data_IF_439147419236
#
_entry.id   IF_439147419236
#
_cell.length_a   1.000
_cell.length_b   1.000
_cell.length_c   1.000
_cell.angle_alpha   90.00
_cell.angle_beta   90.00
_cell.angle_gamma   90.00
#
_symmetry.space_group_name_H-M   'P 1'
#
loop_
_entity.id
_entity.type
_entity.pdbx_description
1 polymer ?
#
# COMPACT_ATOMS: atom_id res chain seq x y z
N UNK A 1 -9.91 20.72 -17.05
CA UNK A 1 -8.55 19.42 -16.94
C UNK A 1 -9.01 19.05 -15.52
N UNK A 2 -8.65 17.52 -15.96
CA UNK A 2 -8.97 16.12 -14.73
C UNK A 2 -8.45 16.83 -14.22
N UNK A 3 -8.19 16.81 -12.94
CA UNK A 3 -7.62 16.45 -11.35
C UNK A 3 -7.01 15.25 -11.28
N UNK A 4 -6.15 15.12 -11.55
CA UNK A 4 -5.45 13.69 -11.86
C UNK A 4 -5.35 13.48 -9.81
N UNK A 5 -5.99 12.27 -9.82
CA UNK A 5 -6.18 11.63 -8.20
C UNK A 5 -5.83 10.76 -8.60
N UNK A 6 -4.03 10.77 -7.78
CA UNK A 6 -3.17 9.38 -6.50
C UNK A 6 -3.81 8.93 -5.89
N UNK A 7 -4.32 7.21 -5.72
CA UNK A 7 -4.62 6.87 -4.84
C UNK A 7 -3.18 6.05 -3.82
N UNK A 8 -3.47 7.18 -2.57
CA UNK A 8 -2.27 6.82 -1.32
C UNK A 8 -3.05 6.00 -0.18
N UNK A 9 -1.87 4.51 -0.01
CA UNK A 9 -2.73 3.49 1.01
C UNK A 9 -1.26 3.58 1.60
N UNK A 10 -2.39 3.05 3.29
CA UNK A 10 -0.94 2.92 4.20
C UNK A 10 -1.56 1.34 4.57
N UNK A 11 -0.47 0.87 4.74
CA UNK A 11 -0.24 -0.59 4.82
C UNK A 11 0.42 -1.06 6.69
N UNK A 12 -0.07 -1.88 7.31
CA UNK A 12 0.45 -2.28 8.28
C UNK A 12 1.26 -3.64 7.98
N UNK A 13 2.32 -4.10 9.35
CA UNK A 13 3.36 -4.96 8.94
C UNK A 13 2.28 -6.45 8.61
N UNK A 14 1.64 -6.43 9.20
CA UNK A 14 0.63 -7.72 8.54
C UNK A 14 0.04 -7.78 7.21
N UNK A 15 -0.24 -6.84 6.50
CA UNK A 15 -0.22 -6.56 5.12
C UNK A 15 -2.14 -6.10 5.38
N UNK A 16 -2.47 -5.46 6.36
CA UNK A 16 -3.88 -4.67 6.38
C UNK A 16 -3.71 -3.98 5.78
N UNK A 17 -4.84 -2.94 5.03
CA UNK A 17 -4.34 -1.55 4.67
C UNK A 17 -5.39 -0.69 6.09
N UNK A 18 -4.56 0.01 6.76
CA UNK A 18 -5.17 0.72 7.65
C UNK A 18 -5.54 2.75 7.68
N UNK A 19 -4.69 2.44 6.03
CA UNK A 19 -5.39 4.20 5.52
C UNK A 19 -5.20 4.28 4.38
N UNK A 20 -5.88 5.26 3.66
CA UNK A 20 -6.37 5.35 2.00
C UNK A 20 -6.61 6.62 2.04
N UNK A 21 -6.42 7.52 0.91
CA UNK A 21 -6.80 8.81 0.31
C UNK A 21 -6.38 9.14 -1.08
N UNK A 22 -7.24 10.24 -1.55
CA UNK A 22 -7.29 9.78 -2.75
C UNK A 22 -6.71 11.38 -3.20
N UNK A 23 -4.92 11.40 -3.61
CA UNK A 23 -4.71 13.05 -3.72
C UNK A 23 -4.86 13.61 -4.63
N UNK A 24 -4.68 14.93 -4.93
CA UNK A 24 -4.43 15.83 -6.00
C UNK A 24 -2.70 15.69 -6.82
N UNK A 25 -2.04 15.47 -6.34
CA UNK A 25 -0.76 15.21 -6.48
C UNK A 25 0.42 14.33 -5.83
N UNK A 26 1.11 14.31 -5.87
CA UNK A 26 2.47 13.86 -4.56
C UNK A 26 2.49 14.93 -3.66
N UNK A 27 2.04 15.53 -3.07
CA UNK A 27 2.34 16.59 -2.07
C UNK A 27 2.60 15.82 -0.80
N UNK A 28 3.35 16.69 0.21
CA UNK A 28 3.24 16.09 1.61
C UNK A 28 2.08 16.60 2.36
N UNK A 29 1.70 17.01 2.15
CA UNK A 29 0.17 17.87 2.53
C UNK A 29 -0.73 17.18 3.11
N UNK A 30 -1.24 16.09 1.89
CA UNK A 30 -2.45 14.94 2.00
C UNK A 30 -1.79 13.79 2.20
N UNK A 31 -0.75 13.84 2.12
CA UNK A 31 0.07 12.35 2.86
C UNK A 31 0.54 12.45 4.27
N UNK A 32 0.32 14.15 4.65
CA UNK A 32 0.92 14.02 6.61
C UNK A 32 -0.47 13.74 7.09
N UNK A 33 -1.53 14.30 6.21
CA UNK A 33 -3.09 14.71 7.10
C UNK A 33 -3.46 12.62 7.02
N UNK A 34 -3.42 12.16 6.00
CA UNK A 34 -3.60 11.00 6.01
C UNK A 34 -2.93 9.95 7.44
N UNK A 35 -1.54 9.92 7.34
CA UNK A 35 -0.40 9.63 8.42
C UNK A 35 -0.82 10.02 9.76
N UNK A 36 -1.58 11.90 9.87
CA UNK A 36 -2.06 12.03 11.01
C UNK A 36 -3.32 11.19 11.72
N UNK A 37 -3.73 10.76 10.53
CA UNK A 37 -4.96 9.62 11.12
C UNK A 37 -4.93 8.48 11.28
N UNK A 38 -4.25 8.26 11.20
CA UNK A 38 -3.51 6.40 11.65
C UNK A 38 -3.22 6.70 12.78
N UNK A 39 -2.36 7.89 13.13
CA UNK A 39 -1.15 7.64 14.73
C UNK A 39 -2.58 7.27 15.54
N UNK A 40 -3.14 7.57 16.22
CA UNK A 40 -4.15 6.83 17.35
C UNK A 40 -3.87 5.16 17.13
N UNK A 41 -4.11 4.80 15.60
CA UNK A 41 -3.90 3.74 15.72
C UNK A 41 -2.71 2.69 15.79
N UNK A 42 -1.73 3.39 15.93
CA UNK A 42 0.04 2.80 16.17
C UNK A 42 -0.11 2.70 18.31
N UNK A 43 0.13 1.33 17.98
CA UNK A 43 0.75 0.85 19.64
C UNK A 43 1.58 1.72 20.26
N UNK A 44 1.10 2.39 21.36
CA UNK A 44 1.89 2.91 21.93
C UNK A 44 2.95 1.78 23.24
N UNK A 45 2.65 0.68 23.04
CA UNK A 45 3.01 -0.23 23.72
C UNK A 45 4.73 -1.17 23.05
N UNK A 46 4.65 -0.62 21.82
CA UNK A 46 5.74 -1.54 20.87
C UNK A 46 7.11 -1.11 21.63
N UNK A 47 8.04 -2.02 22.75
CA UNK A 47 9.31 -1.94 22.71
C UNK A 47 10.16 -1.70 21.93
N UNK A 48 9.59 -2.14 20.25
CA UNK A 48 10.63 -2.46 18.91
C UNK A 48 10.92 -1.36 18.01
N UNK A 49 11.45 -0.72 17.36
CA UNK A 49 11.39 0.08 16.15
C UNK A 49 10.98 0.20 16.01
N UNK A 50 9.98 1.59 15.25
CA UNK A 50 8.46 1.78 14.47
C UNK A 50 9.18 2.20 12.56
N UNK A 51 9.02 1.74 11.97
CA UNK A 51 9.09 1.53 10.54
C UNK A 51 8.06 2.06 9.42
N UNK A 52 8.86 2.94 8.77
CA UNK A 52 8.00 3.46 7.58
C UNK A 52 8.31 2.78 6.45
N UNK A 53 7.92 2.14 5.27
CA UNK A 53 8.40 1.83 4.18
C UNK A 53 8.18 2.40 3.22
N UNK A 54 8.87 3.70 2.17
CA UNK A 54 8.74 4.37 0.96
C UNK A 54 8.98 3.98 -0.10
N UNK A 55 8.70 3.90 -0.89
CA UNK A 55 9.89 4.10 -2.57
C UNK A 55 11.01 5.31 -2.80
N UNK A 56 10.36 6.20 -1.75
CA UNK A 56 11.15 7.74 -2.05
C UNK A 56 11.62 8.29 -0.46
N UNK A 57 12.47 7.62 0.32
CA UNK A 57 12.55 7.65 1.80
C UNK A 57 13.20 9.40 1.71
N UNK A 58 14.02 10.05 0.83
CA UNK A 58 13.87 11.44 0.87
C UNK A 58 13.56 12.68 0.64
N UNK A 59 12.06 12.16 -0.18
CA UNK A 59 10.81 12.68 -0.16
C UNK A 59 9.87 12.82 0.52
N UNK A 60 9.83 11.89 1.71
CA UNK A 60 9.10 11.50 3.21
C UNK A 60 9.86 12.17 4.40
N UNK A 61 10.76 11.81 4.33
CA UNK A 61 11.57 11.73 5.57
C UNK A 61 11.17 12.91 6.68
N UNK A 62 11.09 13.79 6.42
CA UNK A 62 10.99 15.30 6.56
C UNK A 62 9.65 15.39 7.66
N UNK A 63 8.96 15.14 6.33
CA UNK A 63 7.55 15.15 6.89
C UNK A 63 7.33 13.78 8.07
N UNK A 64 7.31 12.87 7.74
CA UNK A 64 6.92 11.87 8.41
C UNK A 64 7.85 12.00 9.49
N UNK A 65 8.89 12.42 10.18
CA UNK A 65 9.64 13.03 11.38
C UNK A 65 8.67 14.25 11.89
N UNK A 66 7.84 14.66 11.21
CA UNK A 66 7.06 15.90 11.88
C UNK A 66 5.64 15.31 12.33
N UNK A 67 5.13 14.46 11.73
CA UNK A 67 4.01 13.62 11.46
C UNK A 67 3.96 12.64 13.14
N UNK A 68 5.21 12.15 13.32
CA UNK A 68 5.37 10.77 14.01
C UNK A 68 6.30 11.57 15.40
N UNK A 69 6.66 12.94 15.67
CA UNK A 69 7.93 13.28 16.77
C UNK A 69 9.02 12.64 16.31
N UNK A 70 9.41 12.28 15.47
CA UNK A 70 11.03 11.31 15.09
C UNK A 70 10.74 9.99 15.86
N UNK A 71 9.64 9.61 15.57
CA UNK A 71 9.68 7.90 16.48
C UNK A 71 10.27 7.04 15.34
N UNK A 72 9.31 7.33 14.51
CA UNK A 72 9.37 6.70 13.44
C UNK A 72 10.79 6.57 12.37
N UNK A 73 11.32 5.45 11.91
CA UNK A 73 12.59 5.58 11.16
C UNK A 73 12.08 4.99 9.82
N UNK A 74 12.12 6.15 9.02
CA UNK A 74 11.78 5.56 7.45
C UNK A 74 12.55 5.08 6.65
N UNK A 75 12.50 3.86 6.09
CA UNK A 75 13.31 2.65 5.27
C UNK A 75 12.77 2.41 3.88
N UNK A 76 13.81 2.32 2.86
CA UNK A 76 13.22 2.53 1.79
C UNK A 76 12.65 0.86 1.17
N UNK A 77 11.86 1.09 -0.13
CA UNK A 77 11.23 -0.23 -0.58
C UNK A 77 12.65 -0.67 -1.30
N UNK A 78 12.93 -2.12 -1.32
CA UNK A 78 13.92 -2.55 -2.14
C UNK A 78 13.24 -3.25 -3.45
N UNK A 79 11.75 -2.97 -3.45
CA UNK A 79 11.01 -3.44 -5.23
C UNK A 79 11.64 -1.72 -5.51
N UNK A 80 11.08 -1.63 -5.04
CA UNK A 80 10.86 0.13 -6.28
C UNK A 80 12.75 0.97 -6.35
N UNK A 81 13.73 0.26 -5.50
CA UNK A 81 14.94 0.83 -5.75
C UNK A 81 15.55 -0.41 -7.04
N UNK A 82 15.41 -1.68 -7.18
CA UNK A 82 15.21 -2.71 -8.16
C UNK A 82 14.59 -2.56 -9.40
N UNK A 83 13.30 -1.78 -9.18
CA UNK A 83 12.85 -1.49 -10.21
C UNK A 83 13.74 -0.18 -10.92
N UNK A 84 13.24 0.82 -10.16
CA UNK A 84 14.24 2.21 -10.78
C UNK A 84 15.75 2.12 -11.36
N UNK A 85 16.48 1.28 -10.87
CA UNK A 85 17.78 0.62 -11.42
C UNK A 85 17.71 -0.17 -12.85
N UNK A 86 16.92 -1.10 -12.67
CA UNK A 86 16.62 -2.25 -13.69
C UNK A 86 15.83 -1.83 -15.06
N UNK A 87 15.48 -0.60 -14.63
CA UNK A 87 14.59 0.61 -15.90
C UNK A 87 15.43 0.90 -16.42
N UNK A 88 16.67 1.13 -16.19
CA UNK A 88 17.82 2.08 -17.10
C UNK A 88 18.34 1.04 -18.05
N UNK A 89 17.59 -0.45 -18.58
CA UNK A 89 18.74 -1.18 -19.29
C UNK A 89 17.61 -0.99 -20.53
N UNK A 90 18.07 -0.97 -21.69
CA UNK A 90 16.80 -1.22 -23.32
C UNK A 90 16.15 -2.64 -23.27
N UNK A 91 16.56 -3.89 -22.98
CA UNK A 91 15.81 -4.79 -22.88
C UNK A 91 14.99 -5.39 -21.74
N UNK A 92 14.00 -5.44 -22.48
CA UNK A 92 13.04 -7.04 -20.98
C UNK A 92 14.35 -7.94 -20.51
N UNK A 93 14.33 -8.91 -21.14
CA UNK A 93 15.63 -10.00 -20.54
C UNK A 93 16.68 -9.24 -19.95
N UNK A 94 17.24 -8.21 -20.30
CA UNK A 94 18.41 -7.65 -19.19
C UNK A 94 17.80 -7.17 -18.08
N UNK A 95 16.60 -5.93 -18.12
CA UNK A 95 15.72 -5.86 -16.75
C UNK A 95 15.74 -7.00 -16.16
N UNK A 96 15.23 -8.51 -16.45
CA UNK A 96 14.98 -9.36 -15.72
C UNK A 96 15.68 -10.03 -15.01
N UNK A 97 16.98 -9.98 -15.57
CA UNK A 97 18.40 -10.51 -15.62
C UNK A 97 18.89 -9.85 -14.12
N UNK A 98 18.89 -8.07 -14.30
CA UNK A 98 19.56 -7.47 -13.01
C UNK A 98 18.54 -7.24 -12.16
N UNK A 99 17.13 -7.49 -12.36
CA UNK A 99 16.20 -7.71 -11.22
C UNK A 99 16.69 -8.84 -10.33
N UNK A 100 17.22 -9.81 -10.79
CA UNK A 100 17.40 -11.23 -9.99
C UNK A 100 18.78 -10.73 -9.26
N UNK A 101 19.65 -10.64 -10.09
CA UNK A 101 21.06 -10.27 -9.39
C UNK A 101 20.93 -9.38 -8.37
N UNK A 102 19.97 -8.22 -8.51
CA UNK A 102 20.20 -6.86 -7.51
C UNK A 102 19.75 -7.84 -5.88
N UNK A 103 17.94 -8.36 -6.90
CA UNK A 103 17.65 -9.38 -5.54
C UNK A 103 18.73 -10.12 -4.62
N UNK A 104 19.61 -10.55 -5.79
CA UNK A 104 20.59 -11.54 -5.13
C UNK A 104 21.41 -11.03 -3.90
N UNK A 105 22.24 -9.57 -4.41
CA UNK A 105 22.68 -8.69 -3.99
C UNK A 105 21.70 -8.30 -2.56
N UNK A 106 20.87 -7.81 -2.32
CA UNK A 106 20.24 -7.42 -1.32
C UNK A 106 20.10 -8.19 -0.61
N UNK A 107 19.58 -9.72 -0.35
CA UNK A 107 19.63 -10.81 0.45
C UNK A 107 20.51 -11.93 0.77
N UNK A 108 20.76 -12.42 1.90
CA UNK A 108 21.78 -13.23 2.07
C UNK A 108 21.23 -14.62 1.82
N UNK A 109 21.75 -15.57 2.61
CA UNK A 109 21.10 -16.94 1.91
C UNK A 109 19.80 -17.55 2.81
N UNK A 110 19.77 -16.82 4.19
CA UNK A 110 18.80 -17.13 4.62
C UNK A 110 17.42 -16.29 4.37
N UNK A 111 17.84 -15.51 3.60
CA UNK A 111 17.13 -14.47 2.69
C UNK A 111 16.59 -13.25 3.66
N UNK A 112 17.53 -12.55 4.56
CA UNK A 112 18.05 -11.30 5.28
C UNK A 112 18.19 -10.40 4.39
N UNK A 113 17.88 -9.85 4.88
CA UNK A 113 18.68 -8.16 4.44
C UNK A 113 20.28 -8.16 4.90
N UNK A 114 21.17 -8.08 4.22
CA UNK A 114 22.62 -7.83 4.39
C UNK A 114 22.58 -6.37 5.29
N UNK A 115 23.97 -6.93 6.51
CA UNK A 115 24.23 -5.79 6.67
C UNK A 115 24.68 -4.72 5.47
N UNK A 116 24.78 -2.97 5.75
CA UNK A 116 24.53 -2.01 4.99
C UNK A 116 26.35 -2.28 4.12
N UNK A 117 27.17 -2.57 4.48
CA UNK A 117 28.62 -2.46 4.18
C UNK A 117 28.90 -3.76 2.97
N UNK A 118 28.30 -4.95 3.73
CA UNK A 118 28.19 -5.56 2.48
C UNK A 118 27.08 -5.45 1.46
N UNK A 119 26.31 -5.60 1.66
CA UNK A 119 25.11 -4.85 0.80
C UNK A 119 25.40 -4.04 -0.14
N UNK A 120 25.95 -2.92 0.56
CA UNK A 120 26.73 -2.16 -0.66
C UNK A 120 27.60 -2.39 -1.82
N UNK A 121 28.76 -3.28 -1.43
CA UNK A 121 29.46 -4.24 -1.98
C UNK A 121 29.19 -5.21 -2.99
N UNK A 122 27.88 -6.00 -2.93
CA UNK A 122 27.29 -6.72 -3.36
C UNK A 122 26.78 -6.25 -4.86
N UNK A 123 25.82 -4.99 -4.14
CA UNK A 123 25.05 -3.98 -4.92
C UNK A 123 26.21 -3.41 -6.16
N UNK A 124 27.42 -2.97 -5.64
CA UNK A 124 27.93 -2.39 -6.59
C UNK A 124 28.84 -3.35 -7.89
N UNK A 125 28.78 -4.48 -7.35
CA UNK A 125 29.50 -5.28 -8.48
C UNK A 125 28.45 -5.69 -9.49
N UNK A 126 27.60 -5.72 -8.80
CA UNK A 126 26.29 -6.33 -9.78
C UNK A 126 26.02 -4.79 -10.87
N UNK A 127 25.63 -3.66 -10.72
CA UNK A 127 25.53 -2.67 -11.12
C UNK A 127 27.35 -2.52 -12.44
N UNK A 128 28.33 -2.57 -11.53
CA UNK A 128 29.70 -2.91 -12.49
C UNK A 128 29.63 -3.09 -13.62
N UNK A 129 28.70 -4.67 -12.81
CA UNK A 129 29.01 -6.01 -14.53
C UNK A 129 28.19 -5.70 -15.68
N UNK A 130 27.37 -4.44 -15.13
CA UNK A 130 26.58 -4.20 -16.79
C UNK A 130 27.21 -3.29 -17.98
N UNK A 131 27.21 -4.25 -18.92
CA UNK A 131 27.48 -3.40 -20.15
C UNK A 131 26.84 -2.22 -20.62
N UNK A 132 27.83 -1.25 -20.49
CA UNK A 132 27.27 0.24 -20.99
C UNK A 132 26.13 0.05 -22.67
N UNK A 133 26.92 -0.88 -23.14
CA UNK A 133 25.83 -0.98 -24.33
C UNK A 133 23.95 -1.66 -24.20
N UNK A 134 24.19 -2.33 -23.20
CA UNK A 134 22.42 -2.41 -22.53
C UNK A 134 21.87 -1.72 -21.82
N UNK A 135 22.52 -0.20 -22.08
CA UNK A 135 22.19 0.71 -20.76
C UNK A 135 21.44 1.93 -21.69
N UNK A 136 19.84 1.41 -21.71
CA UNK A 136 18.98 3.06 -22.47
C UNK A 136 19.05 4.22 -22.52
N UNK A 137 19.70 4.74 -21.18
CA UNK A 137 19.51 6.13 -20.95
C UNK A 137 21.10 6.71 -20.95
N UNK A 138 21.54 7.93 -21.07
CA UNK A 138 22.76 8.47 -20.49
C UNK A 138 24.01 7.79 -19.75
N UNK A 139 25.19 7.77 -19.73
CA UNK A 139 26.22 7.02 -18.47
C UNK A 139 25.97 7.81 -17.43
N UNK A 140 26.09 9.06 -17.83
CA UNK A 140 26.06 9.93 -16.27
C UNK A 140 24.32 9.80 -15.95
N UNK A 141 22.83 9.27 -16.68
CA UNK A 141 22.16 9.07 -15.98
C UNK A 141 22.01 7.46 -14.92
N UNK A 142 22.90 6.67 -15.42
CA UNK A 142 23.20 5.85 -15.17
C UNK A 142 24.20 5.42 -14.49
N UNK A 143 24.83 6.19 -14.32
CA UNK A 143 25.71 6.11 -12.88
C UNK A 143 25.29 6.89 -11.54
N UNK A 144 24.59 8.54 -12.32
CA UNK A 144 23.88 8.76 -10.90
C UNK A 144 22.80 8.04 -10.51
N UNK A 145 22.25 6.99 -11.01
CA UNK A 145 21.04 6.29 -10.69
C UNK A 145 21.76 5.36 -9.48
N UNK A 146 22.47 4.29 -9.69
CA UNK A 146 23.56 3.60 -8.85
C UNK A 146 23.99 4.15 -8.08
N UNK A 147 24.49 4.90 -8.24
CA UNK A 147 25.42 5.65 -7.80
C UNK A 147 24.72 6.28 -5.73
N UNK A 148 23.54 6.91 -6.13
CA UNK A 148 22.25 7.41 -5.70
C UNK A 148 21.81 6.35 -4.63
N UNK A 149 21.62 5.53 -5.58
CA UNK A 149 20.96 4.36 -4.51
C UNK A 149 21.96 3.16 -3.72
N UNK A 150 23.55 3.02 -3.79
CA UNK A 150 24.08 2.60 -3.45
C UNK A 150 24.49 3.61 -1.85
N UNK A 151 24.27 4.85 -2.31
CA UNK A 151 24.35 5.82 -0.58
C UNK A 151 23.22 5.29 0.02
N UNK A 152 22.56 4.99 -0.10
CA UNK A 152 20.81 4.99 0.64
C UNK A 152 21.35 3.98 0.96
N UNK A 153 22.14 2.24 0.31
CA UNK A 153 22.50 1.19 1.13
C UNK A 153 23.26 1.38 2.26
N UNK A 154 24.46 2.45 1.79
CA UNK A 154 25.45 2.49 2.84
C UNK A 154 24.78 3.66 3.95
N UNK A 155 23.76 4.14 3.44
CA UNK A 155 22.95 4.73 5.04
C UNK A 155 22.30 4.16 5.75
N UNK A 156 22.01 2.69 5.56
CA UNK A 156 21.20 2.04 6.30
C UNK A 156 19.84 2.38 5.81
N UNK A 157 19.29 2.73 4.57
CA UNK A 157 17.86 3.19 4.28
C UNK A 157 17.17 1.99 4.64
N UNK A 158 17.78 0.87 3.39
CA UNK A 158 17.39 -0.66 3.46
C UNK A 158 17.70 -1.67 4.31
N UNK A 159 18.77 -1.10 5.57
CA UNK A 159 18.40 -2.20 6.52
C UNK A 159 17.59 -2.05 7.54
N UNK A 160 17.33 -3.74 8.01
CA UNK A 160 16.39 -3.79 9.36
C UNK A 160 16.90 -4.85 9.87
N UNK A 161 17.93 -4.85 11.36
CA UNK A 161 18.48 -6.01 11.86
C UNK A 161 17.35 -7.24 12.03
N UNK A 162 16.47 -7.33 12.59
CA UNK A 162 15.07 -8.22 12.16
C UNK A 162 14.16 -7.87 11.40
N UNK A 163 14.22 -8.33 10.08
CA UNK A 163 13.53 -8.16 9.40
C UNK A 163 11.82 -9.12 9.28
N UNK A 164 11.93 -9.68 10.32
CA UNK A 164 10.72 -10.62 10.23
C UNK A 164 9.85 -10.32 11.44
N UNK A 165 8.88 -10.02 10.59
CA UNK A 165 7.60 -9.72 12.04
C UNK A 165 6.74 -10.90 12.16
N UNK A 166 6.56 -11.51 13.20
CA UNK A 166 5.83 -12.92 13.93
C UNK A 166 4.91 -12.50 14.57
N UNK A 167 3.31 -12.68 14.18
CA UNK A 167 2.50 -12.69 15.45
C UNK A 167 1.74 -13.85 15.44
N UNK A 168 1.34 -14.60 16.85
CA UNK A 168 0.77 -15.73 16.72
C UNK A 168 1.05 -16.95 15.75
N UNK A 169 0.39 -17.35 15.64
CA UNK A 169 0.73 -19.23 14.44
C UNK A 169 1.09 -18.81 13.03
N UNK A 170 1.13 -17.79 12.62
CA UNK A 170 1.09 -17.38 11.47
C UNK A 170 2.70 -17.31 10.98
N UNK A 171 2.27 -17.72 9.47
CA UNK A 171 4.22 -17.54 9.13
C UNK A 171 4.51 -15.96 9.05
N UNK A 172 6.08 -16.10 9.64
CA UNK A 172 6.93 -14.69 9.91
C UNK A 172 6.64 -13.73 8.73
N UNK A 173 6.25 -12.09 8.34
CA UNK A 173 6.39 -11.66 7.39
C UNK A 173 7.33 -10.73 7.38
N UNK A 174 7.43 -10.38 6.63
CA UNK A 174 9.04 -9.43 6.03
C UNK A 174 8.44 -8.06 6.01
N UNK A 175 8.81 -6.98 6.96
CA UNK A 175 9.14 -5.83 7.33
C UNK A 175 9.14 -5.00 5.93
N UNK A 176 10.48 -5.08 5.85
CA UNK A 176 10.91 -4.80 4.36
C UNK A 176 10.87 -5.49 3.39
N UNK A 177 9.82 -5.71 2.42
CA UNK A 177 10.00 -6.72 1.74
C UNK A 177 9.78 -6.45 -0.11
N UNK A 178 10.76 -7.06 -0.40
CA UNK A 178 9.72 -6.81 -2.08
C UNK A 178 8.31 -6.94 -2.21
N UNK A 179 7.53 -5.90 -2.71
CA UNK A 179 5.88 -6.36 -3.70
C UNK A 179 5.12 -6.74 -2.52
N UNK A 180 4.97 -6.37 -1.47
CA UNK A 180 4.10 -6.31 -0.30
C UNK A 180 2.59 -5.46 -1.34
N UNK A 181 2.76 -4.49 -1.61
CA UNK A 181 1.73 -3.93 -1.97
C UNK A 181 1.31 -3.99 -3.50
N UNK A 182 2.25 -4.19 -4.29
CA UNK A 182 1.82 -4.79 -5.73
C UNK A 182 1.05 -5.54 -5.87
N UNK A 183 0.75 -6.87 -4.95
CA UNK A 183 -0.07 -7.68 -5.36
C UNK A 183 -1.38 -6.98 -5.17
N UNK A 184 -1.73 -6.13 -4.01
CA UNK A 184 -3.16 -5.32 -3.84
C UNK A 184 -3.12 -4.48 -5.34
N UNK A 185 -2.46 -3.62 -5.59
CA UNK A 185 -2.53 -2.83 -6.60
C UNK A 185 -3.19 -3.74 -7.74
N UNK A 186 -2.72 -4.66 -8.43
CA UNK A 186 -2.24 -5.31 -9.38
C UNK A 186 -3.57 -6.13 -9.46
N UNK A 187 -4.30 -6.63 -8.58
CA UNK A 187 -5.53 -7.18 -8.18
C UNK A 187 -6.85 -5.92 -8.42
N UNK A 188 -6.34 -5.35 -7.40
CA UNK A 188 -7.10 -3.99 -7.80
C UNK A 188 -7.42 -3.64 -9.15
N UNK A 189 -5.91 -3.24 -9.88
CA UNK A 189 -6.49 -2.90 -11.30
C UNK A 189 -7.01 -3.35 -12.41
N UNK A 190 -6.74 -4.98 -12.07
CA UNK A 190 -7.59 -6.05 -12.66
C UNK A 190 -9.32 -6.05 -12.56
N UNK A 191 -9.69 -5.39 -11.13
CA UNK A 191 -11.02 -5.14 -10.91
C UNK A 191 -11.57 -3.42 -11.53
N UNK A 192 -10.49 -2.95 -11.46
CA UNK A 192 -10.87 -1.66 -12.30
C UNK A 192 -10.51 -1.39 -14.17
N UNK A 193 -10.68 -2.40 -14.47
CA UNK A 193 -10.09 -2.46 -15.69
C UNK A 193 -11.24 -2.31 -16.60
N UNK A 194 -11.80 -0.53 -16.57
CA UNK A 194 -13.09 -1.02 -16.86
C UNK A 194 -12.71 1.00 -16.63
N UNK A 195 -13.74 1.64 -17.45
CA UNK A 195 -14.03 3.25 -16.86
C UNK A 195 -15.25 3.25 -15.65
N UNK A 196 -14.92 3.72 -14.68
CA UNK A 196 -15.63 3.76 -13.78
C UNK A 196 -16.24 5.41 -13.13
N UNK A 197 -16.84 5.81 -12.53
CA UNK A 197 -17.49 7.58 -11.71
C UNK A 197 -16.17 7.13 -10.89
N UNK A 198 -15.53 7.98 -9.96
CA UNK A 198 -14.51 8.19 -9.02
C UNK A 198 -15.21 7.70 -7.68
N UNK A 199 -16.98 7.69 -7.72
CA UNK A 199 -17.66 7.50 -6.13
C UNK A 199 -17.80 5.72 -6.35
N UNK A 200 -17.89 5.03 -7.55
CA UNK A 200 -18.16 4.34 -7.92
C UNK A 200 -16.92 2.99 -7.73
N UNK A 201 -15.78 3.47 -8.05
CA UNK A 201 -14.28 3.27 -7.99
C UNK A 201 -14.07 3.34 -6.51
N UNK A 202 -14.10 4.08 -5.69
CA UNK A 202 -13.87 4.53 -4.22
C UNK A 202 -14.88 3.13 -3.30
N UNK A 203 -15.94 3.60 -3.88
CA UNK A 203 -17.00 1.63 -2.63
C UNK A 203 -15.59 0.78 -3.62
N UNK A 204 -15.69 0.14 -4.77
CA UNK A 204 -15.14 -0.92 -4.86
C UNK A 204 -13.92 -1.03 -4.18
N UNK A 205 -12.96 0.05 -4.12
CA UNK A 205 -11.89 -0.04 -3.01
C UNK A 205 -12.67 -0.59 -1.88
N UNK A 206 -13.14 0.26 -1.09
CA UNK A 206 -13.43 -0.25 0.01
C UNK A 206 -13.84 -1.30 0.33
N UNK A 207 -14.74 -1.90 -0.37
CA UNK A 207 -15.17 -3.48 -0.16
C UNK A 207 -13.72 -4.21 -0.29
N UNK A 208 -13.40 -3.89 -1.24
CA UNK A 208 -12.21 -4.57 -1.43
C UNK A 208 -11.29 -4.49 -0.31
N UNK A 209 -10.52 -3.28 0.11
CA UNK A 209 -10.11 -3.28 1.13
C UNK A 209 -10.49 -3.84 2.49
N UNK A 210 -12.06 -4.26 3.28
CA UNK A 210 -12.23 -4.95 3.71
C UNK A 210 -12.67 -6.67 3.69
N UNK A 211 -12.33 -6.80 2.47
CA UNK A 211 -12.08 -8.19 2.12
C UNK A 211 -10.75 -8.61 1.63
N UNK A 212 -9.91 -7.99 1.62
CA UNK A 212 -8.51 -7.82 1.80
C UNK A 212 -8.05 -8.28 3.85
N UNK A 213 -8.61 -7.17 4.14
CA UNK A 213 -7.92 -6.48 5.93
C UNK A 213 -8.84 -8.15 6.62
N UNK A 214 -10.12 -8.62 6.26
CA UNK A 214 -10.21 -9.57 6.82
C UNK A 214 -9.73 -11.04 6.49
N UNK A 215 -9.09 -11.12 5.29
CA UNK A 215 -8.29 -12.07 4.83
C UNK A 215 -6.85 -12.05 5.85
N UNK A 216 -6.30 -11.21 6.04
CA UNK A 216 -5.09 -10.92 6.34
C UNK A 216 -5.06 -11.01 7.72
N UNK A 217 -6.27 -10.40 8.73
CA UNK A 217 -6.49 -10.45 9.72
C UNK A 217 -7.03 -12.18 9.86
N UNK A 218 -7.63 -12.74 9.68
CA UNK A 218 -8.24 -14.46 9.95
C UNK A 218 -6.60 -15.14 9.99
N UNK A 219 -5.61 -15.13 8.95
CA UNK A 219 -4.28 -15.34 8.94
C UNK A 219 -3.47 -15.31 10.05
N UNK A 220 -3.77 -13.75 10.62
CA UNK A 220 -2.75 -13.73 11.85
C UNK A 220 -3.21 -13.83 13.31
N UNK A 221 -4.46 -13.97 12.96
CA UNK A 221 -5.46 -13.83 14.64
C UNK A 221 -5.89 -12.43 14.61
N UNK A 222 -5.92 -11.40 13.88
CA UNK A 222 -6.05 -10.25 14.43
C UNK A 222 -7.52 -9.67 13.68
N UNK A 223 -8.04 -8.80 14.29
CA UNK A 223 -9.06 -8.41 14.20
C UNK A 223 -8.65 -6.80 13.36
N UNK A 224 -9.25 -6.96 12.06
CA UNK A 224 -8.33 -5.57 11.48
C UNK A 224 -9.46 -4.14 11.85
N UNK A 225 -8.79 -3.22 12.19
CA UNK A 225 -9.20 -1.70 12.51
C UNK A 225 -9.92 -1.25 11.14
N UNK A 226 -11.15 -0.65 10.84
CA UNK A 226 -11.85 -0.67 9.93
C UNK A 226 -11.62 1.24 10.16
N UNK A 227 -11.30 1.55 11.60
CA UNK A 227 -11.36 3.23 11.42
C UNK A 227 -12.39 3.82 11.07
N UNK A 228 -12.63 4.76 9.95
CA UNK A 228 -13.43 5.68 9.72
C UNK A 228 -14.19 5.18 8.62
N UNK A 229 -14.03 3.60 8.58
CA UNK A 229 -14.64 3.06 6.91
C UNK A 229 -15.83 2.70 7.89
N UNK A 230 -17.26 3.38 7.66
CA UNK A 230 -18.46 3.00 7.75
C UNK A 230 -18.90 1.75 7.84
N UNK A 231 -18.48 0.95 8.29
CA UNK A 231 -18.12 -0.68 8.23
C UNK A 231 -19.84 -1.13 7.74
N UNK A 232 -21.13 -0.56 8.12
CA UNK A 232 -22.29 -0.68 7.65
C UNK A 232 -22.85 -0.46 6.41
N UNK A 233 -22.67 1.08 6.16
CA UNK A 233 -22.47 1.26 4.54
C UNK A 233 -21.87 0.29 3.34
N UNK A 234 -20.81 -0.11 4.20
CA UNK A 234 -19.42 -1.39 3.69
C UNK A 234 -20.45 -2.15 3.82
N UNK A 235 -21.06 -2.80 4.64
CA UNK A 235 -21.44 -4.36 4.67
C UNK A 235 -23.20 -4.08 3.45
N UNK A 236 -23.68 -3.10 4.25
CA UNK A 236 -25.01 -2.60 2.67
C UNK A 236 -24.53 -2.85 1.35
N UNK A 237 -23.59 -2.11 1.10
CA UNK A 237 -22.71 -2.30 -0.56
C UNK A 237 -22.39 -3.61 -0.71
N UNK A 238 -22.16 -4.42 0.34
CA UNK A 238 -21.68 -5.53 -0.15
C UNK A 238 -22.62 -6.89 -0.52
N UNK A 239 -23.40 -7.05 0.67
CA UNK A 239 -25.01 -7.47 0.47
C UNK A 239 -25.44 -7.20 -0.66
N UNK A 240 -26.02 -6.05 -1.17
CA UNK A 240 -26.24 -5.41 -2.27
C UNK A 240 -25.28 -5.77 -3.21
N UNK A 241 -24.36 -5.69 -3.76
CA UNK A 241 -23.46 -6.35 -4.64
C UNK A 241 -23.24 -7.87 -4.95
N UNK A 242 -23.70 -8.48 -4.07
CA UNK A 242 -23.76 -9.95 -4.07
C UNK A 242 -24.72 -10.97 -4.41
N UNK A 243 -26.02 -9.76 -4.30
CA UNK A 243 -27.45 -10.77 -4.55
C UNK A 243 -28.19 -12.11 -3.64
N UNK A 244 -26.75 -12.00 -2.27
CA UNK A 244 -27.00 -13.31 -1.80
C UNK A 244 -28.36 -13.23 -0.81
N UNK A 245 -28.67 -13.88 -1.22
CA UNK A 245 -30.35 -14.43 -0.44
C UNK A 245 -29.93 -15.18 0.96
N UNK A 246 -29.83 -14.81 2.30
CA UNK A 246 -29.60 -15.38 3.81
C UNK A 246 -29.87 -16.84 3.85
N UNK A 247 -28.61 -17.11 3.81
CA UNK A 247 -28.64 -19.19 4.48
C UNK A 247 -29.60 -19.15 5.47
N UNK A 248 -29.69 -18.45 6.25
CA UNK A 248 -30.75 -18.47 7.28
C UNK A 248 -31.28 -17.60 8.52
N UNK A 249 -32.51 -17.44 9.22
CA UNK A 249 -33.32 -16.36 9.97
C UNK A 249 -32.46 -15.21 10.78
N UNK A 250 -31.04 -16.04 11.03
CA UNK A 250 -30.16 -15.22 11.70
C UNK A 250 -29.60 -14.09 10.75
N UNK A 251 -28.93 -14.85 9.60
CA UNK A 251 -28.48 -13.79 8.77
C UNK A 251 -29.29 -13.35 8.04
N UNK A 252 -30.73 -13.56 7.54
CA UNK A 252 -31.45 -12.63 7.51
C UNK A 252 -31.91 -11.33 8.61
N UNK A 253 -32.06 -11.32 10.08
CA UNK A 253 -31.87 -10.56 10.81
C UNK A 253 -30.68 -9.51 10.64
N UNK A 254 -29.31 -9.99 10.51
CA UNK A 254 -28.26 -9.26 10.21
C UNK A 254 -28.62 -7.67 9.30
N UNK A 255 -28.41 -8.78 8.07
CA UNK A 255 -29.08 -8.30 6.73
C UNK A 255 -30.39 -7.18 6.81
N UNK A 256 -31.24 -7.90 7.65
CA UNK A 256 -32.49 -6.73 7.62
C UNK A 256 -31.63 -5.28 9.18
N UNK A 257 -31.43 -5.67 10.20
CA UNK A 257 -30.74 -4.67 10.54
C UNK A 257 -29.99 -3.73 10.06
N UNK A 258 -28.56 -4.45 9.24
CA UNK A 258 -27.85 -3.56 8.20
C UNK A 258 -28.43 -3.00 7.32
N UNK A 259 -29.81 -3.23 6.69
CA UNK A 259 -30.24 -2.78 5.69
C UNK A 259 -31.12 -1.23 6.32
N UNK A 260 -31.25 -1.03 7.45
CA UNK A 260 -31.75 -0.19 8.10
C UNK A 260 -30.86 1.77 7.77
N UNK A 261 -31.39 2.29 7.00
CA UNK A 261 -30.86 3.25 6.99
C UNK A 261 -29.99 3.76 8.39
N UNK A 262 -28.68 4.07 8.62
CA UNK A 262 -28.04 4.32 9.84
C UNK A 262 -28.32 5.88 9.38
N UNK A 263 -28.41 7.34 10.31
CA UNK A 263 -28.38 8.47 10.48
C UNK A 263 -27.10 8.85 9.44
N UNK A 264 -27.54 9.30 8.85
CA UNK A 264 -26.27 9.80 7.99
C UNK A 264 -24.55 9.68 8.15
N UNK A 265 -23.92 9.42 7.65
CA UNK A 265 -22.19 9.28 7.82
C UNK A 265 -22.43 10.41 8.50
N UNK A 266 -21.89 11.09 8.83
CA UNK A 266 -20.67 12.57 8.90
C UNK A 266 -19.42 12.80 8.70
N UNK A 267 -19.82 12.66 6.94
CA UNK A 267 -18.40 12.82 6.76
C UNK A 267 -18.19 14.78 6.64
N UNK A 268 -17.18 15.04 7.77
CA UNK A 268 -17.03 16.25 7.53
C UNK A 268 -16.49 16.73 6.00
N UNK A 269 -17.43 17.22 5.08
CA UNK A 269 -17.12 17.63 3.59
C UNK A 269 -16.72 18.81 4.06
N UNK A 270 -15.16 19.32 4.62
CA UNK A 270 -15.02 20.58 4.66
C UNK A 270 -15.20 21.40 3.38
N UNK A 271 -16.15 21.45 2.53
CA UNK A 271 -16.64 22.25 1.47
C UNK A 271 -18.29 21.76 1.33
N UNK A 272 -18.87 22.97 1.10
CA UNK A 272 -20.43 22.96 0.81
C UNK A 272 -21.44 22.76 -0.15
N UNK A 273 -21.07 21.97 -0.85
CA UNK A 273 -21.78 20.98 -2.25
C UNK A 273 -21.69 19.39 -1.72
N UNK A 274 -23.37 19.61 -1.13
CA UNK A 274 -24.18 18.32 -1.46
C UNK A 274 -24.99 18.08 -2.40
N UNK A 275 -24.94 16.86 -3.18
CA UNK A 275 -25.70 16.75 -4.17
C UNK A 275 -26.53 15.39 -3.59
N UNK A 276 -27.77 15.67 -3.83
CA UNK A 276 -28.58 15.15 -3.11
C UNK A 276 -28.88 13.69 -3.71
N UNK A 277 -28.63 12.87 -2.29
CA UNK A 277 -28.78 11.34 -2.36
C UNK A 277 -29.96 11.10 -2.70
N UNK A 278 -31.09 11.73 -3.72
CA UNK A 278 -31.91 11.07 -3.91
C UNK A 278 -32.22 10.46 -5.43
N UNK A 279 -31.08 10.94 -6.01
CA UNK A 279 -30.84 10.55 -7.13
C UNK A 279 -30.13 8.88 -7.49
N UNK A 280 -29.87 8.86 -6.38
CA UNK A 280 -29.20 7.13 -6.20
C UNK A 280 -30.16 6.24 -5.96
N UNK A 281 -30.96 6.50 -5.61
CA UNK A 281 -32.31 5.41 -5.30
C UNK A 281 -32.81 4.78 -6.55
N UNK A 282 -32.81 5.47 -7.54
CA UNK A 282 -33.67 5.48 -9.12
C UNK A 282 -32.55 4.46 -9.75
N UNK A 283 -31.19 4.58 -9.25
CA UNK A 283 -30.59 4.22 -10.19
C UNK A 283 -30.51 2.03 -9.57
N UNK A 284 -30.95 1.39 -8.23
CA UNK A 284 -30.67 0.65 -7.88
C UNK A 284 -32.56 -0.29 -8.08
N UNK A 285 -33.16 0.68 -8.61
CA UNK A 285 -34.65 0.19 -8.94
C UNK A 285 -34.29 -0.55 -10.55
N UNK A 286 -33.51 -0.25 -11.60
CA UNK A 286 -33.10 -0.73 -12.22
C UNK A 286 -32.07 -2.06 -12.80
N UNK A 287 -31.46 -2.14 -11.74
CA UNK A 287 -30.39 -3.04 -12.03
C UNK A 287 -31.01 -4.67 -11.13
N UNK A 288 -32.09 -5.15 -12.09
CA UNK A 288 -32.65 -6.43 -11.93
C UNK A 288 -31.58 -7.37 -12.67
N UNK A 289 -30.47 -7.99 -12.18
CA UNK A 289 -29.67 -9.23 -12.10
C UNK A 289 -30.30 -10.33 -12.56
N UNK A 290 -30.45 -11.02 -13.93
CA UNK A 290 -31.02 -12.04 -13.74
C UNK A 290 -29.64 -13.28 -13.98
#
# INVERSE_FOLDING_TARGET
MTDAKLLLLVQNEIGQIVGRRLTRSENNEETSALLESIVPTLSSDSSGEMLLVSDNTNAVRTMVASVFDGVITVKQDPFHLIDRVSAKLASKPKQKWLKKELRSALYDVDRQLRPPDEMEIEFKKVVESVDLSDVSCTEASWTGCWKYNAKLIREGDLHVPNNDYREGRAKPVRIVATSQLEGFHSALKKLLNRSLSVDVGMRILDVFIVRHNLRMGTKFGRNPSFGEIDFVSLAQAAILSQGVLPESPQLAFVQHVLSEPLQEPRYRSASPLDFAFSKWRRMFETARVQ
#
